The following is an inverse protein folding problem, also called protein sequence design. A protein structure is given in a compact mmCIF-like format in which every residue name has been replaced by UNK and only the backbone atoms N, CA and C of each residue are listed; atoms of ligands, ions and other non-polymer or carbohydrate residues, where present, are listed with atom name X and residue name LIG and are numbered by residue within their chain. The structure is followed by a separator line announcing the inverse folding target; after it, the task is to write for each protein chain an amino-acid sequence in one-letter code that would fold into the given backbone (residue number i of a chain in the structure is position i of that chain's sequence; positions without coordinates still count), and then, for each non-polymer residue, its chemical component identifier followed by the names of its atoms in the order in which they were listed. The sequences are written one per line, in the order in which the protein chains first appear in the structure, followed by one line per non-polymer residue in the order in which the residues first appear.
data_IF_101878810229
#
_entry.id   IF_101878810229
#
_cell.length_a   1.000
_cell.length_b   1.000
_cell.length_c   1.000
_cell.angle_alpha   90.00
_cell.angle_beta   90.00
_cell.angle_gamma   90.00
#
_symmetry.space_group_name_H-M   'P 1'
#
loop_
_entity.id
_entity.type
_entity.pdbx_description
1 polymer ?
#
# COMPACT_ATOMS: atom_id res chain seq x y z
N UNK A 1 20.68 13.91 -25.32
CA UNK A 1 20.11 12.50 -25.36
C UNK A 1 19.64 12.76 -23.68
N UNK A 2 18.38 12.35 -22.87
CA UNK A 2 18.31 12.55 -21.55
C UNK A 2 18.73 11.58 -20.78
N UNK A 3 19.57 11.96 -19.07
CA UNK A 3 19.80 11.10 -18.68
C UNK A 3 18.89 9.74 -18.56
N UNK A 4 18.88 8.86 -18.10
CA UNK A 4 18.19 7.46 -18.17
C UNK A 4 17.71 7.98 -15.79
N UNK A 5 16.99 7.18 -15.66
CA UNK A 5 16.86 7.53 -14.19
C UNK A 5 17.63 6.23 -13.86
N UNK A 6 18.38 6.12 -12.95
CA UNK A 6 19.03 5.10 -11.72
C UNK A 6 18.49 4.44 -10.89
N UNK A 7 17.69 3.00 -10.88
CA UNK A 7 16.94 2.84 -10.10
C UNK A 7 17.81 1.74 -9.74
N UNK A 8 17.64 1.68 -7.85
CA UNK A 8 18.02 0.68 -7.14
C UNK A 8 16.89 -0.21 -6.88
N UNK A 9 16.50 -1.55 -7.39
CA UNK A 9 15.84 -2.42 -7.12
C UNK A 9 15.95 -3.34 -6.16
N UNK A 10 15.68 -3.45 -5.33
CA UNK A 10 15.79 -4.48 -3.83
C UNK A 10 14.44 -5.46 -4.34
N UNK A 11 14.33 -6.74 -4.15
CA UNK A 11 13.86 -8.15 -3.91
C UNK A 11 13.75 -7.92 -2.37
N UNK A 12 13.34 -8.05 -1.32
CA UNK A 12 13.45 -8.91 0.15
C UNK A 12 12.93 -9.67 -0.13
N UNK A 13 13.56 -10.87 0.57
CA UNK A 13 13.58 -12.17 0.54
C UNK A 13 13.41 -12.75 1.43
N UNK A 14 13.53 -14.09 2.12
CA UNK A 14 13.87 -15.25 2.81
C UNK A 14 14.53 -16.47 2.09
N UNK A 15 15.42 -16.07 1.00
CA UNK A 15 16.29 -17.39 0.94
C UNK A 15 15.48 -17.89 -0.32
N UNK A 16 14.54 -17.44 -0.73
CA UNK A 16 13.45 -17.36 -2.20
C UNK A 16 12.69 -16.86 -2.85
N UNK A 17 12.32 -16.62 -3.77
CA UNK A 17 11.59 -15.60 -5.01
C UNK A 17 10.32 -16.70 -5.51
N UNK A 18 8.77 -16.61 -5.12
CA UNK A 18 8.01 -16.85 -6.02
C UNK A 18 7.99 -16.68 -7.54
N UNK A 19 7.61 -17.90 -8.62
CA UNK A 19 7.82 -17.83 -9.85
C UNK A 19 7.06 -16.77 -11.10
N UNK A 20 6.29 -16.44 -9.77
CA UNK A 20 5.24 -15.29 -10.73
C UNK A 20 6.15 -13.83 -10.44
N UNK A 21 6.86 -13.83 -9.43
CA UNK A 21 7.57 -12.47 -9.25
C UNK A 21 8.46 -12.75 -9.85
N UNK A 22 9.46 -13.52 -10.44
CA UNK A 22 10.63 -13.84 -10.72
C UNK A 22 10.01 -13.55 -12.62
N UNK A 23 8.86 -13.74 -12.70
CA UNK A 23 8.72 -13.87 -14.42
C UNK A 23 8.41 -12.02 -14.34
N UNK A 24 7.89 -11.57 -13.69
CA UNK A 24 7.33 -9.75 -13.42
C UNK A 24 9.23 -8.97 -13.42
N UNK A 25 10.04 -9.87 -12.82
CA UNK A 25 11.11 -9.37 -12.86
C UNK A 25 12.25 -9.61 -13.90
N UNK A 26 11.98 -10.18 -14.75
CA UNK A 26 12.88 -10.52 -16.02
C UNK A 26 12.32 -9.50 -17.09
N UNK A 27 10.90 -9.28 -17.11
CA UNK A 27 9.82 -7.67 -17.60
C UNK A 27 10.50 -6.74 -17.41
N UNK A 28 10.86 -6.64 -16.31
CA UNK A 28 11.35 -5.11 -15.42
C UNK A 28 12.89 -5.05 -16.13
N UNK A 29 13.63 -5.89 -15.71
CA UNK A 29 14.90 -6.04 -16.05
C UNK A 29 14.95 -5.62 -17.76
N UNK A 30 14.43 -5.63 -18.57
CA UNK A 30 14.21 -5.74 -20.06
C UNK A 30 13.72 -4.09 -20.53
N UNK A 31 13.48 -3.47 -19.18
CA UNK A 31 12.74 -1.96 -19.42
C UNK A 31 14.12 -1.01 -20.07
N UNK A 32 14.61 -0.68 -20.98
CA UNK A 32 15.89 0.21 -21.51
C UNK A 32 15.25 1.51 -21.17
N UNK A 33 13.79 2.25 -20.41
CA UNK A 33 14.09 3.34 -20.38
C UNK A 33 14.81 3.96 -18.78
N UNK A 34 15.11 3.23 -18.30
CA UNK A 34 15.60 3.40 -17.30
C UNK A 34 17.28 2.07 -16.37
N UNK A 35 17.61 3.07 -15.86
CA UNK A 35 19.19 2.28 -15.66
C UNK A 35 18.66 0.82 -14.38
N UNK A 36 18.79 -0.17 -14.27
CA UNK A 36 18.51 -0.79 -13.38
C UNK A 36 19.31 -1.53 -12.74
N UNK A 37 20.00 -1.56 -11.40
CA UNK A 37 20.56 -2.23 -10.18
C UNK A 37 19.46 -3.08 -9.65
N UNK A 38 19.90 -4.48 -9.71
CA UNK A 38 18.80 -5.60 -8.77
C UNK A 38 19.53 -6.04 -7.79
N UNK A 39 18.92 -6.29 -6.77
CA UNK A 39 19.60 -7.03 -5.42
C UNK A 39 18.50 -7.69 -4.96
N UNK A 40 19.16 -8.57 -4.46
CA UNK A 40 18.01 -9.83 -3.33
C UNK A 40 18.83 -10.17 -1.94
N UNK A 41 18.36 -8.86 -1.26
CA UNK A 41 18.67 -9.05 0.15
C UNK A 41 17.98 -9.95 1.07
N UNK A 42 18.56 -10.86 1.96
CA UNK A 42 17.74 -11.70 2.63
C UNK A 42 18.60 -11.61 3.89
N UNK A 43 17.52 -11.10 5.09
CA UNK A 43 18.19 -10.37 6.34
C UNK A 43 17.05 -10.21 7.26
N UNK A 44 17.23 -10.74 8.49
CA UNK A 44 15.95 -10.71 9.36
C UNK A 44 16.61 -10.28 10.49
N UNK A 45 15.49 -9.27 11.35
CA UNK A 45 14.12 -8.86 10.64
C UNK A 45 14.11 -8.25 9.87
N UNK A 46 12.84 -7.47 9.27
CA UNK A 46 12.72 -6.80 8.36
C UNK A 46 13.25 -5.61 7.94
N UNK A 47 13.17 -4.81 9.47
CA UNK A 47 13.45 -3.46 9.72
C UNK A 47 15.31 -3.63 9.46
N UNK A 48 15.72 -4.49 9.74
CA UNK A 48 17.08 -4.59 9.83
C UNK A 48 17.87 -4.84 8.22
N UNK A 49 17.12 -5.73 7.17
CA UNK A 49 16.99 -5.74 6.02
C UNK A 49 16.70 -4.32 5.24
N UNK A 50 15.88 -3.35 5.40
CA UNK A 50 15.26 -2.37 4.85
C UNK A 50 16.46 -1.09 5.23
N UNK A 51 16.65 -1.15 6.68
CA UNK A 51 17.89 -0.28 6.58
C UNK A 51 19.32 -1.06 5.96
N UNK A 52 19.71 -1.76 5.79
CA UNK A 52 20.90 -2.38 5.34
C UNK A 52 21.07 -1.43 3.80
N UNK A 53 19.82 -2.07 3.08
CA UNK A 53 19.42 -1.65 1.19
C UNK A 53 19.30 -0.28 1.82
N UNK A 54 18.59 0.55 2.97
CA UNK A 54 18.87 2.12 2.65
C UNK A 54 20.19 2.48 2.23
N UNK A 55 21.25 2.31 3.79
CA UNK A 55 22.93 2.16 3.52
C UNK A 55 23.48 1.86 2.36
N UNK A 56 22.89 0.63 1.67
CA UNK A 56 23.93 0.18 0.31
C UNK A 56 23.39 1.02 -0.68
N UNK A 57 21.96 1.66 -0.56
CA UNK A 57 21.60 2.42 -1.42
C UNK A 57 22.03 3.78 -1.82
N UNK A 58 22.25 4.74 -0.33
CA UNK A 58 23.31 6.05 -0.35
C UNK A 58 24.76 5.36 -0.36
N UNK A 59 25.32 4.69 -0.36
CA UNK A 59 26.41 4.40 -0.85
C UNK A 59 26.67 4.35 -2.56
N UNK A 60 25.90 3.70 -2.97
CA UNK A 60 25.67 3.94 -4.49
C UNK A 60 25.35 5.65 -5.37
N UNK A 61 26.03 6.60 -5.50
CA UNK A 61 26.15 7.59 -5.10
C UNK A 61 25.36 8.45 -6.35
N UNK A 62 24.75 7.78 -7.91
CA UNK A 62 24.34 8.04 -8.77
C UNK A 62 23.13 7.34 -9.09
N UNK A 63 23.02 6.53 -8.48
CA UNK A 63 21.35 5.54 -7.60
C UNK A 63 20.20 7.18 -7.37
N UNK A 64 19.35 7.54 -8.72
CA UNK A 64 18.14 8.71 -8.02
C UNK A 64 16.87 8.24 -7.21
N UNK A 65 16.63 7.00 -7.34
CA UNK A 65 15.54 5.90 -6.80
C UNK A 65 16.02 5.01 -5.99
N UNK A 66 15.62 4.64 -5.40
CA UNK A 66 15.50 2.98 -4.71
C UNK A 66 13.99 2.63 -4.78
N UNK A 67 13.57 1.67 -5.15
CA UNK A 67 12.38 0.64 -5.36
C UNK A 67 12.59 -0.87 -4.25
N UNK A 68 11.68 -0.63 -3.58
CA UNK A 68 11.67 -2.64 -2.61
C UNK A 68 10.34 -2.88 -3.11
N UNK A 69 10.38 -4.19 -3.52
CA UNK A 69 9.42 -5.32 -3.39
C UNK A 69 9.62 -6.48 -2.62
N UNK A 70 8.63 -7.07 -1.83
CA UNK A 70 9.03 -7.66 -0.09
C UNK A 70 8.33 -8.92 -1.77
N UNK A 71 8.62 -10.18 -0.98
CA UNK A 71 8.61 -11.36 -2.01
C UNK A 71 7.38 -12.03 -1.53
N UNK A 72 6.54 -11.68 -1.12
CA UNK A 72 4.71 -12.02 -1.50
C UNK A 72 4.08 -10.76 -2.10
N UNK A 73 5.11 -10.18 -3.01
CA UNK A 73 4.60 -8.80 -3.63
C UNK A 73 4.67 -8.90 -5.01
N UNK A 74 3.75 -9.32 -5.98
CA UNK A 74 3.71 -9.51 -6.95
C UNK A 74 3.22 -8.17 -7.47
N UNK A 75 3.95 -7.21 -8.03
CA UNK A 75 3.66 -5.41 -8.99
C UNK A 75 2.95 -6.16 -10.24
N UNK A 76 2.20 -4.77 -11.11
CA UNK A 76 2.15 -5.43 -12.25
C UNK A 76 3.83 -5.06 -13.23
N UNK A 77 3.83 -5.30 -14.70
CA UNK A 77 4.69 -5.38 -14.97
C UNK A 77 5.02 -4.20 -15.37
N UNK A 78 4.34 -2.81 -15.33
CA UNK A 78 4.28 -1.29 -15.85
C UNK A 78 4.92 -0.58 -14.48
N UNK A 79 5.08 -1.41 -13.53
CA UNK A 79 5.35 -0.68 -12.31
C UNK A 79 6.60 0.27 -12.05
N UNK A 80 7.45 0.10 -13.01
CA UNK A 80 8.50 1.55 -12.91
C UNK A 80 8.11 2.81 -13.39
N UNK A 81 6.87 2.20 -14.17
CA UNK A 81 6.28 3.76 -14.80
C UNK A 81 5.81 4.83 -13.20
N UNK A 82 6.07 4.30 -11.77
CA UNK A 82 5.84 5.12 -11.11
C UNK A 82 6.63 5.51 -10.36
N UNK A 83 8.00 5.45 -11.18
CA UNK A 83 9.53 6.72 -10.85
C UNK A 83 8.93 7.89 -11.77
N UNK A 84 8.25 7.65 -13.08
CA UNK A 84 7.75 8.90 -13.58
C UNK A 84 6.89 10.17 -12.76
N UNK A 85 5.91 9.41 -12.32
CA UNK A 85 5.38 10.56 -11.61
C UNK A 85 6.23 11.63 -10.48
N UNK A 86 7.38 11.26 -10.06
CA UNK A 86 8.65 12.25 -9.77
C UNK A 86 7.92 12.62 -8.38
N UNK A 87 6.97 11.63 -7.53
CA UNK A 87 7.00 11.69 -6.06
C UNK A 87 8.21 11.15 -5.34
N UNK A 88 7.79 12.22 -4.08
CA UNK A 88 8.94 11.79 -2.72
C UNK A 88 9.08 9.88 -2.62
N UNK A 89 7.57 9.64 -2.01
CA UNK A 89 7.51 8.34 -1.92
C UNK A 89 6.27 8.19 -2.65
N UNK A 90 6.27 6.83 -3.21
CA UNK A 90 5.19 6.58 -3.88
C UNK A 90 5.07 4.50 -3.98
N UNK A 91 3.74 4.33 -4.09
CA UNK A 91 3.29 2.60 -3.69
C UNK A 91 2.12 2.87 -5.03
N UNK A 92 2.32 1.37 -5.34
CA UNK A 92 0.44 0.90 -5.75
C UNK A 92 -0.34 0.62 -4.82
N UNK A 93 -1.39 0.35 -5.45
CA UNK A 93 -2.06 -0.12 -4.57
C UNK A 93 -1.76 -1.22 -4.32
N UNK A 94 -2.05 -1.52 -2.77
CA UNK A 94 -1.68 -3.03 -1.88
C UNK A 94 -2.98 -3.32 -1.05
N UNK A 95 -3.48 -4.30 -1.38
CA UNK A 95 -4.67 -4.92 -0.41
C UNK A 95 -4.61 -6.00 0.85
N UNK A 96 -4.53 -5.86 1.77
CA UNK A 96 -4.39 -7.15 3.13
C UNK A 96 -5.90 -7.46 3.37
N UNK A 97 -5.95 -8.71 3.11
CA UNK A 97 -7.09 -9.37 4.02
C UNK A 97 -7.13 -9.11 5.24
N UNK A 98 -8.11 -8.91 6.19
CA UNK A 98 -8.80 -9.07 7.32
C UNK A 98 -9.78 -9.23 7.57
N UNK A 99 -10.25 -10.14 8.63
CA UNK A 99 -11.64 -11.12 8.89
C UNK A 99 -12.48 -10.63 7.56
N UNK A 100 -12.01 -11.52 6.63
CA UNK A 100 -13.12 -11.39 5.61
C UNK A 100 -12.95 -10.31 4.54
N UNK A 101 -12.91 -9.14 4.84
CA UNK A 101 -12.96 -8.20 4.08
C UNK A 101 -11.32 -7.61 3.49
N UNK A 102 -11.25 -6.83 2.24
CA UNK A 102 -9.95 -6.85 1.71
C UNK A 102 -10.01 -5.36 2.23
N UNK A 103 -8.86 -4.53 2.74
CA UNK A 103 -8.43 -3.52 3.31
C UNK A 103 -7.28 -2.71 2.44
N UNK A 104 -7.25 -1.38 1.93
CA UNK A 104 -6.10 -0.89 1.20
C UNK A 104 -5.18 -0.70 2.55
N UNK A 105 -3.74 -1.26 1.88
CA UNK A 105 -2.73 -0.67 2.73
C UNK A 105 -2.12 1.06 2.45
N UNK A 106 -2.75 1.98 2.53
CA UNK A 106 -2.51 3.34 2.92
C UNK A 106 -3.80 3.99 3.43
N UNK A 107 -3.76 4.65 4.58
CA UNK A 107 -4.30 5.46 5.38
C UNK A 107 -4.29 7.03 5.17
N UNK A 108 -5.04 7.78 5.13
CA UNK A 108 -5.47 9.56 5.69
C UNK A 108 -5.81 9.81 7.19
N UNK A 109 -5.45 10.86 7.27
CA UNK A 109 -5.89 11.39 8.83
C UNK A 109 -7.15 11.95 8.41
N UNK A 110 -8.09 11.98 9.57
CA UNK A 110 -8.99 12.54 9.26
C UNK A 110 -9.42 13.64 10.22
N UNK A 111 -10.43 14.66 9.84
CA UNK A 111 -10.21 15.93 11.00
C UNK A 111 -10.20 15.80 12.46
N UNK A 112 -10.21 14.44 13.56
CA UNK A 112 -9.75 14.23 14.67
C UNK A 112 -8.34 13.84 14.57
N UNK A 113 -7.36 13.68 13.89
CA UNK A 113 -6.56 12.45 13.77
C UNK A 113 -6.29 11.50 13.20
N UNK A 114 -7.56 10.45 13.25
CA UNK A 114 -7.72 9.40 13.69
C UNK A 114 -7.53 8.90 12.03
N UNK A 115 -6.58 7.28 11.94
CA UNK A 115 -6.56 7.06 10.43
C UNK A 115 -7.58 6.30 10.35
N UNK A 116 -8.06 6.17 8.98
CA UNK A 116 -8.80 5.99 7.93
C UNK A 116 -8.48 5.34 7.14
N UNK A 117 -8.41 4.21 6.49
CA UNK A 117 -8.65 3.44 4.98
C UNK A 117 -9.25 4.16 4.15
N UNK A 118 -8.14 4.62 2.67
CA UNK A 118 -9.25 4.86 1.70
C UNK A 118 -10.49 4.15 1.32
N UNK A 119 -10.87 4.91 0.43
CA UNK A 119 -11.76 4.12 -0.44
C UNK A 119 -11.71 3.85 -1.44
N UNK A 120 -11.04 2.86 -2.02
CA UNK A 120 -10.14 2.43 -3.06
C UNK A 120 -10.94 1.72 -4.78
N UNK A 121 -12.50 1.60 -3.90
CA UNK A 121 -13.53 1.69 -4.73
C UNK A 121 -14.37 2.32 -5.39
N UNK A 122 -13.98 3.63 -4.89
CA UNK A 122 -14.65 5.17 -5.49
C UNK A 122 -13.34 5.84 -5.92
N UNK A 123 -12.08 5.79 -5.46
CA UNK A 123 -11.01 6.69 -6.00
C UNK A 123 -10.01 6.25 -6.81
N UNK A 124 -9.48 6.76 -7.54
CA UNK A 124 -8.64 6.64 -8.88
C UNK A 124 -7.39 7.40 -9.30
N UNK A 125 -6.54 7.06 -9.78
CA UNK A 125 -5.65 7.99 -10.33
C UNK A 125 -4.42 7.97 -8.73
N UNK A 126 -3.78 8.97 -8.54
CA UNK A 126 -3.05 9.83 -7.67
C UNK A 126 -3.37 10.25 -6.89
N UNK A 127 -3.02 9.64 -5.22
CA UNK A 127 -3.66 10.05 -4.05
C UNK A 127 -2.65 10.27 -3.35
N UNK A 128 -2.56 11.37 -2.90
CA UNK A 128 -1.61 12.19 -1.25
C UNK A 128 -2.31 11.24 -0.15
N UNK A 129 -1.59 10.81 0.43
CA UNK A 129 -1.96 10.25 1.65
C UNK A 129 -1.23 10.46 3.26
N UNK A 130 -1.66 9.52 3.85
CA UNK A 130 -0.30 10.06 5.28
C UNK A 130 0.21 8.75 5.89
N UNK A 131 -0.01 7.72 5.09
CA UNK A 131 0.72 6.52 5.53
C UNK A 131 0.37 5.54 4.43
N UNK A 132 1.33 4.74 4.26
CA UNK A 132 1.09 3.19 3.51
C UNK A 132 1.91 2.05 3.83
N UNK A 133 1.62 1.03 3.50
CA UNK A 133 2.60 -0.41 3.36
C UNK A 133 3.68 -0.02 2.78
N UNK A 134 5.06 -0.92 2.78
CA UNK A 134 6.28 -0.61 1.98
C UNK A 134 6.38 -1.80 1.37
N UNK A 135 5.68 -2.87 1.15
CA UNK A 135 5.94 -4.20 0.40
C UNK A 135 6.09 -3.98 -1.12
N UNK A 136 5.58 -2.94 -1.99
CA UNK A 136 6.58 -2.09 -2.89
C UNK A 136 6.37 -0.55 -3.19
N UNK A 137 7.43 -0.02 -3.13
CA UNK A 137 7.53 1.35 -2.56
C UNK A 137 8.65 1.56 -3.77
N UNK A 138 8.48 2.91 -4.22
CA UNK A 138 9.63 4.03 -4.49
C UNK A 138 9.85 5.05 -3.94
N UNK A 139 11.11 5.62 -3.55
CA UNK A 139 11.43 6.31 -2.89
C UNK A 139 12.64 6.81 -3.43
N UNK A 140 12.70 8.48 -3.48
CA UNK A 140 13.24 9.39 -3.96
C UNK A 140 14.81 9.49 -2.51
N UNK A 141 15.93 9.42 -3.37
CA UNK A 141 17.13 9.63 -2.35
C UNK A 141 16.89 10.59 -1.83
N UNK A 142 16.62 11.70 -1.60
CA UNK A 142 16.72 12.88 -0.99
C UNK A 142 15.63 12.59 -0.09
N UNK A 143 14.76 11.90 -0.16
CA UNK A 143 13.94 11.43 1.23
C UNK A 143 14.92 10.58 2.36
N UNK A 144 15.24 9.55 1.75
CA UNK A 144 16.69 8.63 2.39
C UNK A 144 17.68 9.47 2.87
N UNK A 145 18.06 10.34 2.64
CA UNK A 145 19.50 11.31 2.98
C UNK A 145 18.77 12.13 4.11
N UNK A 146 17.55 12.28 4.36
CA UNK A 146 17.20 13.28 5.51
C UNK A 146 16.75 12.64 6.43
N UNK A 147 16.12 11.51 6.21
CA UNK A 147 15.30 10.52 7.22
C UNK A 147 16.26 9.92 7.79
N UNK A 148 16.56 9.83 9.27
CA UNK A 148 17.62 9.05 10.03
C UNK A 148 16.71 7.85 10.32
N UNK A 149 17.08 7.04 10.44
CA UNK A 149 16.70 5.29 11.04
C UNK A 149 15.18 5.11 10.39
N UNK A 150 15.29 5.20 9.00
CA UNK A 150 14.20 5.46 8.52
C UNK A 150 12.94 4.06 8.36
N UNK A 151 13.56 2.85 8.62
CA UNK A 151 12.81 1.54 8.97
C UNK A 151 12.86 1.07 10.68
N UNK A 152 12.05 1.81 11.35
CA UNK A 152 12.09 1.31 12.70
C UNK A 152 10.75 1.02 13.41
N UNK A 153 10.58 -0.06 14.31
CA UNK A 153 8.98 -0.14 14.84
C UNK A 153 9.41 0.80 16.66
N UNK A 154 7.79 0.96 16.28
CA UNK A 154 7.85 1.92 17.59
C UNK A 154 6.88 1.48 18.64
N UNK A 155 7.80 1.18 19.89
CA UNK A 155 7.00 0.33 20.90
C UNK A 155 6.35 1.22 22.38
N UNK A 156 5.78 1.01 23.32
CA UNK A 156 5.60 1.52 24.46
C UNK A 156 6.14 1.04 25.06
N UNK A 157 6.60 1.96 26.29
CA UNK A 157 6.70 1.28 28.06
C UNK A 157 6.86 -0.17 28.01
N UNK A 158 5.83 -0.53 27.81
CA UNK A 158 5.67 -2.43 28.08
C UNK A 158 6.25 -3.31 27.14
N UNK A 159 6.92 -2.50 25.70
CA UNK A 159 7.75 -3.79 24.92
C UNK A 159 6.56 -3.75 23.59
N UNK A 160 5.14 -3.18 23.77
CA UNK A 160 4.17 -3.62 22.99
C UNK A 160 4.06 -2.55 21.94
N UNK A 161 3.97 -3.01 20.66
CA UNK A 161 4.34 -2.48 19.33
C UNK A 161 3.25 -1.21 19.14
N UNK A 162 3.72 -0.12 18.93
CA UNK A 162 2.17 0.74 18.98
C UNK A 162 2.40 1.34 16.84
N UNK A 163 3.56 1.26 16.55
CA UNK A 163 3.37 1.38 15.08
C UNK A 163 4.60 0.75 14.36
N UNK A 164 4.03 0.19 13.35
CA UNK A 164 5.23 -0.32 12.24
C UNK A 164 5.64 0.20 11.74
N UNK A 165 6.90 0.13 11.12
CA UNK A 165 8.15 0.55 10.86
C UNK A 165 8.27 0.94 9.24
N UNK A 166 7.00 0.71 8.25
CA UNK A 166 6.40 1.03 7.49
C UNK A 166 6.04 2.21 7.83
N UNK A 167 4.89 2.49 8.73
CA UNK A 167 3.82 3.80 9.13
C UNK A 167 4.79 5.01 9.84
N UNK A 168 5.88 4.37 10.35
CA UNK A 168 6.93 5.45 11.46
C UNK A 168 7.47 5.53 10.40
N UNK A 169 8.12 5.32 9.34
CA UNK A 169 8.72 5.59 8.06
C UNK A 169 8.42 6.99 7.35
N UNK A 170 6.92 6.68 7.29
CA UNK A 170 6.18 7.59 6.93
C UNK A 170 5.86 8.81 7.47
N UNK A 171 5.25 8.43 8.94
CA UNK A 171 5.73 9.78 9.61
C UNK A 171 7.10 10.49 10.06
N UNK A 172 7.50 9.36 9.56
CA UNK A 172 9.31 10.58 9.76
C UNK A 172 9.40 11.31 8.69
N UNK A 173 9.34 11.45 7.68
CA UNK A 173 9.06 11.67 6.22
C UNK A 173 8.45 13.01 5.58
N UNK A 174 6.83 12.90 6.35
CA UNK A 174 5.95 14.00 6.45
C UNK A 174 6.32 14.87 7.39
N UNK A 175 6.81 14.59 8.87
CA UNK A 175 7.87 15.77 9.79
C UNK A 175 8.70 16.52 8.94
N UNK A 176 9.34 16.17 8.17
CA UNK A 176 10.65 16.44 6.97
C UNK A 176 9.74 17.24 6.00
N UNK A 177 8.76 17.16 5.59
CA UNK A 177 8.03 17.91 4.61
C UNK A 177 7.67 17.30 3.44
N UNK A 178 8.27 15.82 3.27
CA UNK A 178 8.29 14.99 2.38
C UNK A 178 6.99 14.43 2.64
N UNK A 179 6.25 13.87 0.96
CA UNK A 179 4.54 14.03 0.44
C UNK A 179 4.54 12.26 0.44
N UNK A 180 3.82 11.34 0.92
CA UNK A 180 3.43 10.07 0.60
C UNK A 180 2.33 10.37 -0.37
N UNK A 181 2.18 9.26 -0.98
CA UNK A 181 1.31 8.48 -2.59
C UNK A 181 1.10 7.64 -2.68
N UNK A 182 0.06 6.74 -2.92
CA UNK A 182 -0.50 6.00 -3.68
C UNK A 182 -1.06 6.46 -5.36
N UNK A 183 -0.46 5.21 -6.23
CA UNK A 183 -1.08 5.27 -7.22
C UNK A 183 -2.12 4.17 -7.64
N UNK A 184 -3.58 4.29 -7.33
CA UNK A 184 -5.01 3.30 -7.49
C UNK A 184 -4.88 2.71 -8.59
N UNK A 185 -4.47 3.39 -9.60
CA UNK A 185 -4.54 2.49 -11.29
C UNK A 185 -3.24 1.53 -11.53
N UNK A 186 -2.13 1.25 -10.27
CA UNK A 186 -1.29 0.05 -10.52
C UNK A 186 -1.48 -1.04 -8.99
N UNK A 187 -1.73 -1.79 -9.62
CA UNK A 187 -2.24 -2.42 -8.38
C UNK A 187 -0.90 -3.54 -8.13
N UNK A 188 -0.97 -3.77 -6.93
CA UNK A 188 0.65 -4.72 -7.14
C UNK A 188 -0.14 -6.20 -5.69
N UNK A 189 -0.41 -7.54 -6.50
CA UNK A 189 -0.77 -8.60 -5.57
C UNK A 189 -0.11 -9.29 -4.48
N UNK A 190 -0.84 -9.06 -3.41
CA UNK A 190 -0.30 -9.11 -1.82
C UNK A 190 -0.55 -10.55 -1.51
N UNK A 191 0.17 -11.51 -1.81
CA UNK A 191 -0.21 -12.88 -1.37
C UNK A 191 0.14 -13.02 -0.33
N UNK A 192 -1.04 -13.74 0.30
CA UNK A 192 -0.73 -14.48 1.70
C UNK A 192 -1.80 -15.45 1.91
N UNK A 193 -1.19 -16.47 2.90
CA UNK A 193 -1.91 -17.82 3.55
C UNK A 193 -3.26 -17.52 3.74
N UNK A 194 -4.28 -18.11 3.20
CA UNK A 194 -5.62 -17.60 4.22
C UNK A 194 -6.18 -19.29 4.42
N UNK A 195 -7.12 -19.19 5.36
CA UNK A 195 -7.74 -20.36 5.67
C UNK A 195 -9.17 -20.65 4.92
N UNK A 196 -8.86 -21.50 3.94
CA UNK A 196 -10.52 -22.23 3.10
C UNK A 196 -11.54 -22.02 3.98
N UNK A 197 -11.49 -22.51 4.84
CA UNK A 197 -12.47 -23.03 6.38
C UNK A 197 -12.82 -21.22 6.63
N UNK A 198 -12.16 -20.66 6.89
CA UNK A 198 -12.49 -18.96 7.01
C UNK A 198 -13.64 -18.30 6.52
N UNK A 199 -12.57 -18.47 4.85
CA UNK A 199 -13.11 -17.71 3.55
C UNK A 199 -14.53 -18.22 3.23
N UNK A 200 -14.95 -19.78 3.77
CA UNK A 200 -16.07 -20.62 3.36
C UNK A 200 -17.20 -19.65 4.41
N UNK A 201 -16.51 -19.52 6.00
CA UNK A 201 -17.13 -19.00 6.89
C UNK A 201 -17.88 -17.26 6.31
N UNK A 202 -16.96 -16.99 5.81
CA UNK A 202 -17.26 -15.70 5.45
C UNK A 202 -18.37 -15.55 4.58
N UNK A 203 -17.97 -15.80 3.35
CA UNK A 203 -18.82 -16.34 2.49
C UNK A 203 -20.56 -16.46 2.80
N UNK A 204 -20.63 -17.51 3.65
CA UNK A 204 -22.22 -17.81 4.02
C UNK A 204 -22.36 -17.01 4.65
N UNK A 205 -21.92 -16.10 5.59
CA UNK A 205 -22.20 -14.61 6.50
C UNK A 205 -22.67 -13.46 5.63
N UNK A 206 -21.44 -13.56 4.39
CA UNK A 206 -22.40 -12.27 3.03
C UNK A 206 -23.74 -12.90 2.69
N UNK A 207 -23.72 -13.74 2.37
CA UNK A 207 -24.38 -14.36 1.62
C UNK A 207 -25.85 -14.51 2.63
N UNK A 208 -25.75 -14.54 3.99
CA UNK A 208 -26.92 -14.13 4.87
C UNK A 208 -27.27 -13.15 4.79
N UNK A 209 -26.21 -11.67 5.22
CA UNK A 209 -25.98 -10.31 4.99
C UNK A 209 -26.91 -10.13 3.55
N UNK A 210 -26.50 -10.49 2.77
CA UNK A 210 -27.46 -10.23 1.52
C UNK A 210 -28.77 -10.55 0.95
N UNK A 211 -29.02 -11.65 1.87
CA UNK A 211 -30.27 -11.99 1.77
C UNK A 211 -31.35 -11.73 2.63
N UNK A 212 -30.65 -11.39 3.85
CA UNK A 212 -31.26 -10.42 4.87
C UNK A 212 -32.29 -9.15 4.35
N UNK A 213 -30.88 -8.45 3.92
CA UNK A 213 -30.75 -6.98 2.77
C UNK A 213 -31.71 -7.40 1.67
N UNK A 214 -31.56 -7.97 1.68
CA UNK A 214 -32.73 -8.17 0.27
C UNK A 214 -34.38 -8.22 0.14
N UNK A 215 -34.69 -9.27 1.50
CA UNK A 215 -35.62 -9.12 2.17
C UNK A 215 -36.44 -7.71 2.77
N UNK A 216 -35.51 -7.24 3.68
CA UNK A 216 -35.77 -5.80 4.29
C UNK A 216 -36.07 -5.30 2.95
N UNK A 217 -35.35 -5.18 1.72
CA UNK A 217 -35.42 -4.21 0.52
C UNK A 217 -36.91 -4.24 0.29
N UNK A 218 -37.82 -5.61 -0.15
CA UNK A 218 -38.59 -6.19 -0.64
C UNK A 218 -39.69 -5.83 0.30
N UNK A 219 -39.58 -6.20 1.22
CA UNK A 219 -40.77 -5.39 2.60
C UNK A 219 -40.77 -4.15 2.70
N UNK A 220 -39.83 -3.38 2.51
CA UNK A 220 -39.54 -2.00 2.44
C UNK A 220 -40.43 -1.24 1.29
N UNK A 221 -40.22 -2.05 -0.04
CA UNK A 221 -40.90 -1.85 -1.65
C UNK A 221 -42.45 -1.90 -1.54
N UNK A 222 -42.67 -3.29 -0.47
CA UNK A 222 -43.95 -3.30 -0.65
C UNK A 222 -44.99 -2.58 0.01
N UNK A 223 -44.27 -2.10 1.13
CA UNK A 223 -44.92 -0.90 1.94
C UNK A 223 -44.96 0.70 1.66
N UNK A 224 -44.39 0.77 0.35
CA UNK A 224 -43.88 2.18 0.05
C UNK A 224 -43.15 3.10 0.70
N UNK A 225 -42.29 2.33 1.77
CA UNK A 225 -41.24 3.21 2.29
C UNK A 225 -40.11 2.93 1.87
N UNK A 226 -39.65 2.02 0.77
CA UNK A 226 -38.27 2.30 0.38
C UNK A 226 -37.43 3.56 -0.04
N UNK A 227 -38.34 3.96 -0.78
CA UNK A 227 -37.88 5.79 -1.39
C UNK A 227 -38.12 6.67 -0.52
N UNK A 228 -38.92 6.45 0.69
CA UNK A 228 -38.27 7.76 1.43
C UNK A 228 -37.37 6.90 2.33
N UNK A 229 -36.97 6.12 2.85
CA UNK A 229 -35.84 5.84 3.37
C UNK A 229 -34.59 6.36 2.63
N UNK A 230 -34.38 5.49 1.41
CA UNK A 230 -33.53 6.12 0.56
C UNK A 230 -32.92 7.96 0.49
N UNK A 231 -34.31 8.51 0.68
CA UNK A 231 -34.08 10.14 0.44
C UNK A 231 -33.34 10.75 1.68
N UNK A 232 -33.71 9.90 2.94
CA UNK A 232 -32.71 10.16 4.16
C UNK A 232 -32.02 10.16 4.11
N UNK A 233 -31.69 9.04 3.83
CA UNK A 233 -30.26 8.45 4.07
C UNK A 233 -29.25 9.38 3.12
N UNK A 234 -30.22 9.39 1.92
CA UNK A 234 -29.28 10.19 1.02
C UNK A 234 -28.82 11.93 1.54
N UNK A 235 -29.94 12.42 2.13
CA UNK A 235 -30.10 13.78 3.03
C UNK A 235 -29.12 13.85 4.01
N UNK A 236 -28.56 12.70 4.80
CA UNK A 236 -27.49 12.48 6.04
C UNK A 236 -26.30 12.39 5.40
N UNK A 237 -26.01 11.27 4.27
CA UNK A 237 -24.60 11.62 3.84
C UNK A 237 -24.09 12.67 3.00
N UNK A 238 -25.53 13.32 2.89
CA UNK A 238 -24.89 14.72 1.99
C UNK A 238 -24.63 15.72 3.13
N UNK A 239 -25.19 15.88 4.53
CA UNK A 239 -24.67 17.01 5.75
C UNK A 239 -23.07 16.65 6.51
N UNK A 240 -22.73 15.09 6.21
CA UNK A 240 -21.58 14.64 7.00
C UNK A 240 -20.72 15.33 5.52
N UNK A 241 -20.75 15.23 4.32
CA UNK A 241 -20.27 15.25 3.55
C UNK A 241 -19.95 17.12 3.51
N UNK A 242 -20.43 17.79 4.10
CA UNK A 242 -20.27 19.25 4.23
C UNK A 242 -20.01 20.13 5.74
N UNK A 243 -19.43 19.33 6.48
CA UNK A 243 -19.19 19.21 7.80
C UNK A 243 -17.35 19.21 7.67
#
# INVERSE_FOLDING_TARGET
MFKKKKIYLCLLNQGEIRTDLAKVLNYIQQNDSYEIMVSYPASKPITNNRNMIVQKFLAIKDADYLMMIDSDIIPTPNILNLVDFNKDIITPLMLVQQKGTLIPLYLRRNADGIYDAGNYLEETGLQEVDATGTGCIVIKREVLEKVEHPFENVYDRDGIKKLGNDFNFCQKAKKLGFKVWVHLDYVADHISDCSLREMFLDKIKQYHNDKELHQIKQVLKEKGQLDTILEEVNKLKNKDANK
#
